data_IF_032510704017
#
_entry.id   IF_032510704017
#
_cell.length_a   1.000
_cell.length_b   1.000
_cell.length_c   1.000
_cell.angle_alpha   90.00
_cell.angle_beta   90.00
_cell.angle_gamma   90.00
#
_symmetry.space_group_name_H-M   'P 1'
#
loop_
_entity.id
_entity.type
_entity.pdbx_description
1 polymer ?
#
# COMPACT_ATOMS: atom_id res chain seq x y z
N UNK A 1 10.77 -31.13 -0.73
CA UNK A 1 10.55 -29.98 -1.29
C UNK A 1 8.86 -29.55 -0.71
N UNK A 2 8.88 -28.42 -0.62
CA UNK A 2 7.26 -27.85 -0.59
C UNK A 2 6.10 -28.12 -1.33
N UNK A 3 4.93 -27.85 -1.02
CA UNK A 3 3.95 -28.32 -2.05
C UNK A 3 3.66 -26.84 -2.62
N UNK A 4 3.64 -25.51 -2.16
CA UNK A 4 3.92 -24.56 -2.62
C UNK A 4 5.02 -23.50 -2.15
N UNK A 5 5.44 -22.79 -2.91
CA UNK A 5 6.38 -21.90 -2.76
C UNK A 5 5.89 -20.45 -3.27
N UNK A 6 6.42 -19.41 -2.03
CA UNK A 6 5.69 -18.15 -2.30
C UNK A 6 6.63 -17.29 -2.42
N UNK A 7 7.18 -16.44 -3.64
CA UNK A 7 8.16 -15.30 -3.25
C UNK A 7 7.22 -13.84 -3.72
N UNK A 8 8.04 -12.85 -2.88
CA UNK A 8 7.10 -11.46 -2.76
C UNK A 8 8.32 -10.76 -2.68
N UNK A 9 7.74 -9.45 -3.72
CA UNK A 9 8.64 -8.10 -4.21
C UNK A 9 8.07 -7.07 -4.18
N UNK A 10 9.00 -5.73 -4.40
CA UNK A 10 8.53 -4.65 -4.54
C UNK A 10 8.00 -4.44 -6.54
N UNK A 11 7.02 -3.84 -6.31
CA UNK A 11 7.00 -3.78 -7.95
C UNK A 11 7.52 -3.25 -8.99
N UNK A 12 9.11 -2.47 -8.10
CA UNK A 12 9.81 -2.05 -8.79
C UNK A 12 10.92 -3.06 -9.78
N UNK A 13 10.90 -4.71 -9.06
CA UNK A 13 11.69 -4.74 -9.28
C UNK A 13 11.42 -5.65 -10.80
N UNK A 14 10.07 -5.18 -11.58
CA UNK A 14 9.15 -5.16 -12.95
C UNK A 14 10.39 -4.13 -13.89
N UNK A 15 10.93 -3.35 -13.17
CA UNK A 15 11.68 -2.19 -13.85
C UNK A 15 13.62 -1.94 -13.09
N UNK A 16 13.41 -3.27 -12.82
CA UNK A 16 15.11 -3.19 -12.20
C UNK A 16 16.02 -3.35 -13.33
N UNK A 17 17.12 -3.16 -13.29
CA UNK A 17 18.36 -3.46 -14.01
C UNK A 17 19.42 -4.09 -13.07
N UNK A 18 20.24 -4.97 -13.71
CA UNK A 18 21.67 -4.69 -13.37
C UNK A 18 22.54 -4.37 -13.49
N UNK A 19 22.44 -3.45 -14.24
CA UNK A 19 23.91 -2.37 -14.75
C UNK A 19 22.90 -1.18 -14.98
N UNK A 20 23.78 0.14 -14.43
CA UNK A 20 23.10 1.56 -14.99
C UNK A 20 22.01 1.75 -16.67
N UNK A 21 22.74 1.08 -17.29
CA UNK A 21 22.33 1.07 -18.89
C UNK A 21 22.26 0.05 -19.38
N UNK A 22 21.62 -1.39 -18.32
CA UNK A 22 20.95 -2.18 -18.78
C UNK A 22 19.59 -1.75 -19.10
N UNK A 23 19.15 -3.05 -19.74
CA UNK A 23 17.49 -3.36 -20.36
C UNK A 23 16.70 -3.23 -19.09
N UNK A 24 15.40 -2.33 -19.15
CA UNK A 24 14.35 -2.46 -18.30
C UNK A 24 13.46 -4.02 -18.01
N UNK A 25 14.17 -3.88 -16.74
CA UNK A 25 12.89 -5.23 -16.53
C UNK A 25 14.06 -6.74 -16.66
N UNK A 26 14.86 -6.38 -17.10
CA UNK A 26 16.28 -7.37 -16.86
C UNK A 26 16.29 -8.81 -15.73
N UNK A 27 16.28 -7.46 -14.94
CA UNK A 27 16.79 -8.61 -13.34
C UNK A 27 15.23 -9.61 -12.73
N UNK A 28 14.01 -9.12 -13.30
CA UNK A 28 12.57 -9.51 -13.03
C UNK A 28 12.40 -10.93 -13.80
N UNK A 29 12.79 -10.96 -15.33
CA UNK A 29 13.21 -11.99 -16.50
C UNK A 29 14.15 -12.68 -15.65
N UNK A 30 15.36 -12.71 -15.78
CA UNK A 30 16.12 -13.72 -14.97
C UNK A 30 15.77 -14.24 -13.92
N UNK A 31 15.14 -13.49 -12.70
CA UNK A 31 14.39 -13.93 -11.89
C UNK A 31 13.75 -14.92 -11.87
N UNK A 32 12.48 -14.62 -12.96
CA UNK A 32 11.41 -15.61 -13.09
C UNK A 32 12.00 -16.40 -14.23
N UNK A 33 13.03 -16.41 -15.08
CA UNK A 33 13.42 -17.57 -15.81
C UNK A 33 14.46 -18.74 -14.41
N UNK A 34 14.62 -18.18 -13.64
CA UNK A 34 15.24 -19.35 -12.45
C UNK A 34 14.35 -19.98 -12.03
N UNK A 35 13.27 -19.21 -11.06
CA UNK A 35 12.15 -19.94 -10.71
C UNK A 35 11.32 -20.93 -11.35
N UNK A 36 11.40 -20.79 -12.92
CA UNK A 36 10.47 -21.76 -13.77
C UNK A 36 11.72 -22.65 -14.10
N UNK A 37 13.25 -22.70 -13.72
CA UNK A 37 14.16 -23.52 -13.97
C UNK A 37 13.86 -24.97 -12.97
N UNK A 38 12.96 -24.68 -12.00
CA UNK A 38 12.97 -25.11 -10.98
C UNK A 38 12.14 -26.28 -11.02
N UNK A 39 12.72 -27.64 -11.25
CA UNK A 39 12.31 -29.24 -11.46
C UNK A 39 10.91 -29.48 -10.99
N UNK A 40 9.84 -30.08 -10.89
CA UNK A 40 8.36 -30.21 -10.77
C UNK A 40 7.61 -29.21 -9.92
N UNK A 41 8.05 -28.17 -10.66
CA UNK A 41 6.79 -26.73 -10.19
C UNK A 41 6.71 -25.80 -11.34
N UNK A 42 5.57 -25.60 -11.29
CA UNK A 42 4.34 -25.32 -12.18
C UNK A 42 4.50 -23.54 -11.61
N UNK A 43 5.58 -22.57 -12.24
CA UNK A 43 5.51 -21.30 -11.77
C UNK A 43 4.71 -20.40 -12.30
N UNK A 44 3.98 -19.25 -11.17
CA UNK A 44 3.25 -18.38 -11.88
C UNK A 44 3.48 -17.31 -11.25
N UNK A 45 3.28 -15.74 -11.80
CA UNK A 45 3.53 -14.35 -11.37
C UNK A 45 2.69 -13.79 -11.16
N UNK A 46 2.27 -12.68 -10.80
CA UNK A 46 1.37 -11.28 -10.83
C UNK A 46 1.84 -10.08 -9.87
N UNK A 47 1.07 -9.14 -10.16
CA UNK A 47 1.42 -7.89 -9.28
C UNK A 47 -0.24 -7.65 -8.66
N UNK A 48 0.44 -8.27 -7.32
CA UNK A 48 -0.91 -7.78 -6.36
C UNK A 48 -1.37 -6.38 -5.75
N UNK A 49 -2.14 -5.39 -5.85
CA UNK A 49 -2.74 -4.28 -4.84
C UNK A 49 -2.89 -4.61 -3.61
N UNK A 50 -3.32 -4.12 -2.95
CA UNK A 50 -3.50 -4.66 -1.35
C UNK A 50 -4.83 -3.98 -0.84
N UNK A 51 -5.04 -2.93 -2.09
CA UNK A 51 -6.32 -2.11 -2.00
C UNK A 51 -7.50 -2.95 -2.70
N UNK A 52 -6.82 -3.83 -3.59
CA UNK A 52 -7.71 -4.93 -3.75
C UNK A 52 -8.39 -6.06 -3.42
N UNK A 53 -7.93 -5.98 -2.01
CA UNK A 53 -8.39 -7.21 -1.32
C UNK A 53 -8.79 -6.21 0.27
N UNK A 54 -10.08 -5.46 0.01
CA UNK A 54 -9.89 -4.75 1.23
C UNK A 54 -9.08 -4.04 2.64
N UNK A 55 -7.90 -4.38 2.24
CA UNK A 55 -6.79 -3.32 2.53
C UNK A 55 -6.73 -1.72 2.62
N UNK A 56 -6.75 -0.92 3.51
CA UNK A 56 -7.06 0.74 2.79
C UNK A 56 -5.38 0.85 2.67
N UNK A 57 -5.24 0.79 2.08
CA UNK A 57 -3.48 0.77 1.67
C UNK A 57 -3.03 0.31 -0.21
N UNK A 58 -2.73 1.74 -0.86
CA UNK A 58 -1.94 1.29 -2.33
C UNK A 58 -0.94 0.77 -2.04
N UNK A 59 -0.98 -0.28 -2.08
CA UNK A 59 0.91 -1.31 -1.73
C UNK A 59 0.81 -2.53 -3.06
N UNK A 60 1.45 -2.23 -4.40
CA UNK A 60 1.82 -2.93 -5.40
C UNK A 60 2.98 -3.95 -4.55
N UNK A 61 2.79 -5.16 -5.10
CA UNK A 61 3.86 -6.47 -4.91
C UNK A 61 3.69 -7.35 -5.62
N UNK A 62 4.73 -7.68 -6.42
CA UNK A 62 4.94 -8.63 -7.13
C UNK A 62 5.24 -9.90 -6.41
N UNK A 63 4.43 -10.75 -6.73
CA UNK A 63 4.22 -12.34 -6.12
C UNK A 63 4.79 -13.20 -7.31
N UNK A 64 5.41 -14.44 -7.05
CA UNK A 64 6.02 -15.39 -8.08
C UNK A 64 5.75 -16.80 -7.06
N UNK A 65 4.74 -17.62 -7.51
CA UNK A 65 4.27 -19.06 -7.18
C UNK A 65 4.59 -19.79 -7.96
N UNK A 66 5.06 -21.30 -6.98
CA UNK A 66 5.25 -22.42 -7.52
C UNK A 66 4.72 -23.16 -6.93
N UNK A 67 3.46 -24.26 -7.83
CA UNK A 67 2.78 -24.98 -7.41
C UNK A 67 3.72 -26.67 -7.74
N UNK A 68 3.96 -27.49 -7.07
CA UNK A 68 4.67 -28.39 -7.22
C UNK A 68 3.40 -29.31 -8.09
N UNK A 69 3.98 -30.29 -9.36
CA UNK A 69 3.55 -30.75 -9.98
C UNK A 69 2.27 -31.93 -9.99
N UNK A 70 2.70 -32.08 -8.68
CA UNK A 70 1.84 -33.23 -8.09
C UNK A 70 0.32 -32.45 -7.51
N UNK A 71 0.08 -31.10 -7.20
CA UNK A 71 -0.96 -30.42 -6.98
C UNK A 71 -1.92 -30.41 -7.80
N UNK A 72 -3.14 -31.10 -7.85
CA UNK A 72 -4.11 -30.35 -8.88
C UNK A 72 -4.15 -28.97 -9.58
N UNK A 73 -4.32 -28.60 -10.28
CA UNK A 73 -4.88 -27.29 -10.10
C UNK A 73 -6.29 -27.52 -9.68
N UNK A 74 -6.28 -25.69 -8.92
CA UNK A 74 -7.89 -25.69 -8.35
C UNK A 74 -8.68 -25.26 -9.99
N UNK A 75 -10.24 -26.35 -10.02
CA UNK A 75 -11.16 -26.37 -11.21
C UNK A 75 -11.43 -24.76 -11.69
N UNK A 76 -10.59 -24.05 -10.63
CA UNK A 76 -11.34 -22.99 -11.32
C UNK A 76 -9.65 -21.78 -12.22
N UNK A 77 -8.39 -22.57 -11.71
CA UNK A 77 -6.96 -22.32 -11.91
C UNK A 77 -7.15 -22.85 -13.85
N UNK A 78 -7.70 -21.65 -14.55
CA UNK A 78 -6.80 -21.58 -16.09
C UNK A 78 -5.46 -21.55 -16.07
N UNK A 79 -4.77 -22.16 -16.57
CA UNK A 79 -3.12 -22.46 -16.81
C UNK A 79 -3.29 -21.30 -17.69
N UNK A 80 -3.31 -20.14 -17.50
CA UNK A 80 -2.65 -19.21 -18.68
C UNK A 80 -0.96 -19.45 -19.21
N UNK A 81 -1.14 -19.85 -20.49
CA UNK A 81 0.42 -20.14 -21.06
C UNK A 81 0.74 -18.58 -21.32
N UNK A 82 2.36 -18.52 -20.56
CA UNK A 82 3.58 -17.23 -20.95
C UNK A 82 2.51 -15.96 -20.37
N UNK A 83 2.02 -15.20 -19.68
CA UNK A 83 1.60 -13.92 -19.87
C UNK A 83 2.16 -12.90 -20.59
N UNK A 84 2.39 -12.68 -21.70
CA UNK A 84 2.59 -11.55 -22.58
C UNK A 84 3.50 -10.80 -22.09
N UNK A 85 4.17 -9.48 -22.81
CA UNK A 85 5.13 -8.89 -21.77
C UNK A 85 4.44 -7.64 -21.03
N UNK A 86 2.65 -7.88 -21.00
CA UNK A 86 1.85 -6.97 -20.31
C UNK A 86 1.59 -7.65 -18.93
N UNK A 87 2.15 -7.45 -17.86
CA UNK A 87 1.86 -8.10 -16.46
C UNK A 87 0.15 -7.63 -16.04
N UNK A 88 -0.20 -6.64 -16.45
CA UNK A 88 -1.97 -5.55 -15.83
C UNK A 88 -2.21 -6.42 -16.91
N UNK A 89 -2.38 -7.44 -17.78
CA UNK A 89 -3.53 -7.76 -18.92
C UNK A 89 -3.66 -9.29 -18.32
N UNK A 90 -3.26 -9.89 -17.17
CA UNK A 90 -3.47 -11.33 -17.14
C UNK A 90 -4.34 -11.30 -15.31
N UNK A 91 -5.19 -12.14 -15.62
CA UNK A 91 -6.11 -12.47 -14.68
C UNK A 91 -5.76 -13.66 -14.33
N UNK A 92 -5.09 -13.77 -13.47
CA UNK A 92 -4.66 -15.22 -12.97
C UNK A 92 -5.33 -16.13 -11.88
N UNK A 93 -6.25 -16.89 -12.23
CA UNK A 93 -7.51 -17.27 -11.00
C UNK A 93 -6.44 -18.17 -10.22
N UNK A 94 -5.36 -18.13 -9.77
CA UNK A 94 -4.55 -18.73 -8.69
C UNK A 94 -4.39 -17.64 -7.39
N UNK A 95 -4.73 -16.83 -7.91
CA UNK A 95 -4.85 -15.67 -6.63
C UNK A 95 -6.44 -15.49 -5.75
N UNK A 96 -6.61 -14.98 -4.83
CA UNK A 96 -7.72 -14.35 -4.12
C UNK A 96 -8.57 -14.24 -5.51
N UNK A 97 -9.91 -13.77 -4.94
CA UNK A 97 -10.85 -13.43 -5.68
C UNK A 97 -10.70 -11.72 -5.31
N UNK A 98 -10.83 -10.51 -6.24
CA UNK A 98 -10.38 -9.23 -5.63
C UNK A 98 -11.72 -8.87 -5.17
N UNK A 99 -11.51 -8.18 -4.07
CA UNK A 99 -12.42 -7.78 -3.09
C UNK A 99 -13.81 -6.92 -3.89
N UNK A 100 -14.60 -6.31 -4.61
CA UNK A 100 -14.89 -5.61 -4.92
C UNK A 100 -15.91 -4.42 -3.88
N UNK A 101 -15.38 -4.29 -2.45
CA UNK A 101 -15.67 -3.70 -1.08
C UNK A 101 -15.95 -2.03 -1.75
N UNK A 102 -15.25 -1.20 -2.61
CA UNK A 102 -15.06 0.48 -3.01
C UNK A 102 -13.88 0.29 -1.94
N UNK A 103 -13.77 1.21 -2.17
CA UNK A 103 -11.91 2.20 -1.71
C UNK A 103 -12.53 2.79 -0.03
N UNK A 104 -12.06 2.84 0.81
CA UNK A 104 -11.96 2.79 2.41
C UNK A 104 -11.41 4.52 1.82
N UNK A 105 -12.32 5.52 2.40
CA UNK A 105 -11.94 7.31 2.39
C UNK A 105 -10.72 7.25 3.97
N UNK A 106 -10.11 8.21 3.39
CA UNK A 106 -8.89 8.27 4.51
C UNK A 106 -9.61 8.58 6.18
N UNK A 107 -11.11 9.79 5.84
CA UNK A 107 -11.65 9.83 6.87
C UNK A 107 -12.37 8.82 7.57
N UNK A 108 -12.73 7.74 6.89
CA UNK A 108 -13.33 6.50 7.35
C UNK A 108 -12.29 5.63 7.85
N UNK A 109 -11.21 5.82 7.68
CA UNK A 109 -10.19 5.47 8.50
C UNK A 109 -9.40 5.84 9.33
N UNK A 110 -9.31 7.33 9.57
CA UNK A 110 -8.73 7.55 10.26
C UNK A 110 -9.07 8.86 10.97
N UNK A 111 -10.39 9.45 10.99
CA UNK A 111 -11.45 10.68 11.47
C UNK A 111 -11.64 10.74 13.22
N UNK A 112 -11.38 9.41 13.53
CA UNK A 112 -11.34 9.70 15.14
C UNK A 112 -9.89 10.00 15.41
N UNK A 113 -9.15 9.81 14.65
CA UNK A 113 -7.39 10.45 14.99
C UNK A 113 -7.42 11.93 15.06
N UNK A 114 -8.22 12.56 14.57
CA UNK A 114 -7.93 14.31 14.16
C UNK A 114 -8.18 14.62 15.48
N UNK A 115 -7.14 15.74 16.00
CA UNK A 115 -7.39 16.35 17.55
C UNK A 115 -7.40 18.19 16.95
N UNK A 116 -8.58 18.20 16.86
CA UNK A 116 -9.06 20.05 16.72
C UNK A 116 -8.74 20.49 17.99
N UNK A 117 -7.50 19.73 19.53
CA UNK A 117 -7.22 20.39 20.23
C UNK A 117 -5.55 20.49 20.30
N UNK A 118 -5.21 19.94 19.05
CA UNK A 118 -3.96 20.27 18.42
C UNK A 118 -3.18 21.60 18.69
N UNK A 119 -2.18 22.47 19.12
CA UNK A 119 -1.25 23.40 18.94
C UNK A 119 -0.11 23.16 18.63
N UNK A 120 0.49 24.18 17.62
CA UNK A 120 1.55 23.87 17.02
C UNK A 120 2.86 24.00 17.95
N UNK A 121 3.48 22.95 17.59
CA UNK A 121 4.82 22.36 18.62
C UNK A 121 4.45 21.23 19.84
N UNK A 122 3.41 20.90 19.80
CA UNK A 122 2.54 19.44 20.60
C UNK A 122 3.11 18.24 19.83
N UNK A 123 4.07 17.52 20.36
CA UNK A 123 4.55 16.44 20.04
C UNK A 123 3.86 15.14 19.66
N UNK A 124 3.16 14.84 20.60
CA UNK A 124 2.08 13.89 20.71
C UNK A 124 0.65 13.69 20.82
N UNK A 125 -0.03 12.95 20.11
CA UNK A 125 -1.80 13.15 21.31
C UNK A 125 -1.59 11.95 22.14
N UNK A 126 -2.16 11.73 23.56
CA UNK A 126 -2.12 10.57 24.27
C UNK A 126 -3.42 10.16 24.38
N UNK A 127 -4.19 10.92 24.20
CA UNK A 127 -6.08 10.00 24.36
C UNK A 127 -6.84 10.15 22.93
N UNK A 128 -7.73 9.50 22.99
CA UNK A 128 -8.77 9.39 21.95
C UNK A 128 -9.15 10.42 21.86
N UNK A 129 -9.28 11.63 20.28
CA UNK A 129 -10.08 12.65 20.52
C UNK A 129 -11.49 12.34 20.40
N UNK A 130 -11.53 10.83 19.71
CA UNK A 130 -13.43 11.06 19.27
C UNK A 130 -13.73 9.49 19.14
N UNK A 131 -14.63 9.11 19.20
CA UNK A 131 -15.42 8.05 19.07
C UNK A 131 -14.89 7.48 17.85
N UNK A 132 -14.68 5.48 17.93
CA UNK A 132 -14.52 5.42 16.76
C UNK A 132 -16.17 5.31 16.05
N UNK A 133 -16.05 5.77 14.82
CA UNK A 133 -17.16 5.62 14.50
C UNK A 133 -17.35 4.55 13.36
N UNK A 134 -18.67 3.91 13.06
CA UNK A 134 -19.16 2.66 12.87
C UNK A 134 -18.10 2.13 11.96
N UNK A 135 -18.49 0.50 10.81
CA UNK A 135 -17.83 0.09 9.84
C UNK A 135 -16.10 0.15 10.11
N UNK A 136 -15.54 0.41 9.18
CA UNK A 136 -13.99 0.07 9.48
C UNK A 136 -13.59 0.59 11.19
N UNK A 137 -13.59 1.50 11.17
CA UNK A 137 -12.82 2.10 12.63
C UNK A 137 -13.06 1.43 13.66
N UNK A 138 -14.85 0.93 13.71
CA UNK A 138 -14.93 -0.12 15.35
C UNK A 138 -14.13 -1.44 14.57
N UNK A 139 -13.83 -1.56 13.70
CA UNK A 139 -13.08 -2.67 13.54
C UNK A 139 -11.91 -3.06 13.70
N UNK A 140 -11.33 -1.90 13.31
CA UNK A 140 -9.53 -1.47 13.43
C UNK A 140 -9.07 -0.79 15.40
N UNK A 141 -9.93 -0.13 15.77
CA UNK A 141 -9.79 0.51 16.88
C UNK A 141 -10.55 -0.76 18.20
N UNK A 142 -10.43 -1.62 18.18
CA UNK A 142 -10.73 -2.66 19.14
C UNK A 142 -9.52 -2.94 19.67
N UNK A 143 -9.96 -3.18 21.53
CA UNK A 143 -9.03 -2.91 22.34
C UNK A 143 -8.34 -4.09 22.81
N UNK A 144 -8.72 -5.12 22.34
CA UNK A 144 -8.70 -6.69 21.93
C UNK A 144 -8.88 -7.39 20.93
N UNK A 145 -8.18 -8.34 20.18
CA UNK A 145 -8.73 -9.50 19.08
C UNK A 145 -9.88 -9.94 19.60
N UNK A 146 -9.78 -9.98 20.85
CA UNK A 146 -11.51 -10.40 21.74
C UNK A 146 -12.68 -9.60 22.20
N UNK A 147 -12.26 -8.49 21.70
CA UNK A 147 -13.07 -7.25 22.68
C UNK A 147 -14.06 -7.00 21.76
N UNK A 148 -15.84 -6.91 22.06
CA UNK A 148 -16.63 -6.33 20.92
C UNK A 148 -16.60 -5.12 21.30
N UNK A 149 -16.26 -3.88 22.10
CA UNK A 149 -15.91 -2.63 22.15
C UNK A 149 -14.74 -2.00 21.47
N UNK A 150 -15.13 -1.10 21.01
CA UNK A 150 -13.54 0.10 20.20
C UNK A 150 -13.28 1.09 21.09
N UNK A 151 -12.27 1.60 21.00
CA UNK A 151 -11.50 2.57 21.72
C UNK A 151 -12.72 3.40 21.45
N UNK A 152 -12.80 4.33 22.54
CA UNK A 152 -13.32 5.62 23.12
C UNK A 152 -13.12 6.64 23.12
N UNK A 153 -13.53 7.83 22.91
CA UNK A 153 -12.79 9.41 23.44
C UNK A 153 -12.46 9.50 24.81
N UNK A 154 -11.12 10.14 24.79
CA UNK A 154 -10.45 9.70 26.42
C UNK A 154 -9.63 8.39 26.56
N UNK A 155 -10.12 7.38 26.04
CA UNK A 155 -8.98 6.05 26.18
C UNK A 155 -8.03 6.71 25.56
N UNK A 156 -6.72 6.10 26.47
CA UNK A 156 -5.17 5.97 26.12
C UNK A 156 -4.72 5.96 24.88
N UNK A 157 -4.32 6.58 23.74
CA UNK A 157 -3.79 6.58 22.41
C UNK A 157 -1.97 6.20 22.95
N UNK A 158 -1.50 5.63 22.14
CA UNK A 158 -0.38 4.83 21.78
C UNK A 158 0.35 5.26 20.77
N UNK A 159 1.37 5.31 20.44
CA UNK A 159 2.52 5.61 19.25
C UNK A 159 1.78 6.83 17.92
N UNK A 160 0.99 7.68 19.16
CA UNK A 160 0.27 8.91 17.73
C UNK A 160 1.19 10.61 18.13
N UNK A 161 2.44 9.92 17.54
CA UNK A 161 3.33 11.52 17.66
C UNK A 161 3.29 11.73 16.47
N UNK A 162 3.56 13.39 16.71
CA UNK A 162 3.54 14.47 15.24
C UNK A 162 4.84 14.62 14.78
N UNK A 163 5.16 14.77 13.67
CA UNK A 163 6.66 14.96 12.93
C UNK A 163 6.95 16.35 13.29
N UNK A 164 7.76 16.47 13.73
CA UNK A 164 8.29 18.14 14.27
C UNK A 164 9.14 18.45 12.91
N UNK A 165 8.55 19.00 11.71
CA UNK A 165 8.70 19.13 10.32
C UNK A 165 9.35 20.44 10.72
N UNK A 166 10.66 21.08 9.94
CA UNK A 166 11.32 22.33 9.70
C UNK A 166 10.10 23.35 9.10
N UNK A 167 9.98 24.73 9.47
CA UNK A 167 9.49 25.52 8.77
C UNK A 167 9.88 25.30 7.62
N UNK A 168 10.56 25.07 6.89
CA UNK A 168 10.44 24.90 5.80
C UNK A 168 9.91 24.11 4.96
N UNK A 169 9.74 23.14 5.46
CA UNK A 169 8.99 21.59 5.16
C UNK A 169 7.46 21.90 5.59
N UNK A 170 7.05 22.25 6.38
CA UNK A 170 5.78 22.82 6.64
C UNK A 170 4.89 23.86 5.45
N UNK A 171 6.43 24.89 5.32
CA UNK A 171 5.88 26.28 4.06
C UNK A 171 5.42 25.12 2.77
N UNK A 172 6.02 24.52 2.52
CA UNK A 172 6.51 23.26 1.52
C UNK A 172 4.50 22.80 1.37
N UNK A 173 4.24 22.15 2.41
CA UNK A 173 3.14 20.98 2.44
C UNK A 173 1.69 22.16 2.68
N UNK A 174 1.92 23.20 3.02
CA UNK A 174 0.92 24.90 3.04
C UNK A 174 0.75 25.02 1.74
N UNK A 175 1.69 25.32 0.98
CA UNK A 175 1.52 25.65 -0.53
C UNK A 175 1.45 24.32 -1.22
N UNK A 176 1.64 22.95 -0.99
CA UNK A 176 1.18 22.00 -1.74
C UNK A 176 -0.07 21.63 -1.57
N UNK A 177 -1.15 21.63 -0.16
CA UNK A 177 -2.03 21.85 -0.08
C UNK A 177 -2.86 23.20 -0.78
N UNK A 178 -2.73 23.71 -0.49
CA UNK A 178 -3.18 25.17 -1.33
C UNK A 178 -3.12 25.29 -2.74
N UNK A 179 -2.44 24.71 -3.47
CA UNK A 179 -2.24 24.59 -5.47
C UNK A 179 -2.69 23.74 -5.63
N UNK A 180 -2.64 22.20 -4.97
CA UNK A 180 -2.93 21.00 -5.52
C UNK A 180 -1.87 20.14 -6.22
N UNK A 181 -0.65 20.63 -5.62
CA UNK A 181 0.63 20.57 -6.60
C UNK A 181 1.51 19.31 -5.76
N UNK A 182 2.03 18.26 -6.33
CA UNK A 182 2.91 17.53 -6.42
C UNK A 182 4.45 17.87 -6.73
N UNK A 183 5.43 17.42 -6.05
CA UNK A 183 6.75 17.69 -5.37
C UNK A 183 7.43 18.07 -6.99
N UNK A 184 7.29 17.08 -7.98
CA UNK A 184 7.71 17.79 -9.27
C UNK A 184 7.22 19.17 -10.07
N UNK A 185 6.20 19.50 -9.62
CA UNK A 185 5.47 20.75 -9.83
C UNK A 185 5.77 22.05 -8.81
N UNK A 186 6.27 21.74 -8.22
CA UNK A 186 6.48 22.83 -7.06
C UNK A 186 7.51 23.31 -7.45
N UNK A 187 7.39 24.92 -7.56
CA UNK A 187 8.74 26.11 -7.58
C UNK A 187 10.23 25.43 -6.93
N UNK A 188 11.43 25.61 -7.52
CA UNK A 188 12.33 25.10 -7.07
C UNK A 188 12.81 26.00 -5.73
N UNK A 189 12.10 26.09 -4.78
CA UNK A 189 12.40 26.35 -4.11
C UNK A 189 12.10 25.75 -2.97
N UNK A 190 11.09 25.09 -3.22
CA UNK A 190 10.52 24.01 -2.73
C UNK A 190 10.46 22.55 -3.10
N UNK A 191 10.91 22.13 -3.74
CA UNK A 191 11.50 20.92 -4.39
C UNK A 191 12.13 20.20 -3.57
N UNK A 192 12.21 18.92 -3.71
CA UNK A 192 13.29 18.08 -2.66
C UNK A 192 13.69 16.90 -3.65
N UNK A 193 15.27 16.84 -3.92
CA UNK A 193 15.64 15.71 -4.76
C UNK A 193 15.51 14.29 -4.74
N UNK A 194 15.05 14.00 -3.05
CA UNK A 194 14.60 12.58 -2.51
C UNK A 194 13.41 11.65 -2.51
N UNK A 195 12.48 12.88 -2.45
CA UNK A 195 11.55 12.02 -2.42
C UNK A 195 10.20 13.10 -2.95
N UNK A 196 9.98 11.96 -3.99
CA UNK A 196 8.44 12.41 -4.70
C UNK A 196 7.17 12.46 -4.11
N UNK A 197 6.95 13.25 -3.54
CA UNK A 197 5.86 13.59 -2.75
C UNK A 197 4.79 13.97 -3.80
N UNK A 198 3.40 12.76 -3.53
CA UNK A 198 2.24 13.09 -4.09
C UNK A 198 1.24 14.49 -3.83
N UNK A 199 0.19 15.01 -4.26
CA UNK A 199 -0.07 15.44 -4.08
C UNK A 199 -1.09 15.30 -2.61
N UNK A 200 -1.22 16.22 -1.65
CA UNK A 200 -2.15 16.32 -0.65
C UNK A 200 -3.26 16.88 -0.49
N UNK A 201 -4.27 16.02 -0.02
CA UNK A 201 -5.30 16.59 -0.52
C UNK A 201 -5.86 18.07 0.31
N UNK A 202 -6.50 18.62 -0.14
CA UNK A 202 -6.64 20.12 0.47
C UNK A 202 -7.74 19.95 1.97
N UNK A 203 -8.76 19.00 1.41
CA UNK A 203 -9.62 18.59 2.82
C UNK A 203 -9.53 17.07 2.86
N UNK A 204 -9.64 16.65 3.80
CA UNK A 204 -9.20 15.40 4.62
C UNK A 204 -10.69 14.43 3.60
N UNK A 205 -11.94 15.04 3.70
CA UNK A 205 -13.21 14.42 3.30
C UNK A 205 -13.61 14.81 1.80
N UNK A 206 -12.70 15.12 1.34
CA UNK A 206 -12.86 15.15 -0.14
C UNK A 206 -11.88 13.43 -0.97
N UNK A 207 -12.21 12.84 -0.24
CA UNK A 207 -12.19 11.79 -0.28
C UNK A 207 -11.38 10.57 -1.32
N UNK A 208 -10.73 11.11 -2.03
CA UNK A 208 -9.62 10.50 -3.15
C UNK A 208 -8.48 11.15 -3.09
N UNK A 209 -8.15 11.51 -1.73
CA UNK A 209 -6.97 11.43 -1.33
C UNK A 209 -5.85 10.24 -2.11
N UNK A 210 -4.05 10.96 -2.00
CA UNK A 210 -4.01 9.58 -2.33
C UNK A 210 -3.74 8.26 -1.28
N UNK A 211 -3.81 7.29 -1.57
CA UNK A 211 -4.23 5.90 -0.85
C UNK A 211 -2.83 6.43 0.26
N UNK A 212 -2.90 5.95 1.34
CA UNK A 212 -1.73 5.88 2.47
C UNK A 212 -0.97 4.56 1.79
N UNK A 213 0.16 5.36 1.26
CA UNK A 213 1.56 4.94 0.78
C UNK A 213 2.56 4.55 2.08
N UNK A 214 2.52 2.94 2.33
CA UNK A 214 3.58 2.81 3.39
C UNK A 214 4.85 3.53 2.70
N UNK A 215 5.35 4.51 3.80
CA UNK A 215 6.79 4.72 3.57
C UNK A 215 7.93 3.84 4.38
#
# INVERSE_FOLDING_TARGET
KPRIFLFENVKGLLSSRWRKNGAKGEVFKDVLKTFKKIPGYNVRWDVLYAKDYGVPQNRPRVFIVGFREDIPPSPEAILLDDPGEKPDAVEVKFLPVKENNGHVHLEDLLGDLVDERYEPGQDKTDTYPANAKEGIQTKIRRRSRKARTSMKKGDKLLEHEYSNHLERIQKKFAFMIEHGLDNKKLPPKYRTKKFAQRVLPARWENGSGPWMTAT
#
